data_IF_954326329693
#
_entry.id   IF_954326329693
#
_cell.length_a   1.000
_cell.length_b   1.000
_cell.length_c   1.000
_cell.angle_alpha   90.00
_cell.angle_beta   90.00
_cell.angle_gamma   90.00
#
_symmetry.space_group_name_H-M   'P 1'
#
loop_
_entity.id
_entity.type
_entity.pdbx_description
1 polymer ?
#
# COMPACT_ATOMS: atom_id res chain seq x y z
N UNK A 1 -28.73 0.37 7.30
CA UNK A 1 -28.23 -0.52 6.23
C UNK A 1 -28.76 -1.80 6.10
N UNK A 2 -28.68 -2.77 6.75
CA UNK A 2 -28.56 -3.92 6.64
C UNK A 2 -30.25 -4.39 6.54
N UNK A 3 -30.97 -4.21 7.06
CA UNK A 3 -32.40 -3.87 6.43
C UNK A 3 -32.43 -4.01 4.91
N UNK A 4 -31.77 -2.99 4.39
CA UNK A 4 -31.66 -2.74 2.78
C UNK A 4 -31.17 -3.77 1.62
N UNK A 5 -30.28 -4.87 2.94
CA UNK A 5 -29.81 -5.78 2.04
C UNK A 5 -30.55 -7.10 1.93
N UNK A 6 -31.57 -7.47 2.96
CA UNK A 6 -32.72 -8.61 3.15
C UNK A 6 -33.87 -7.73 2.79
N UNK A 7 -34.37 -5.81 2.21
CA UNK A 7 -35.46 -6.14 1.02
C UNK A 7 -34.86 -6.29 0.09
N UNK A 8 -33.70 -6.13 -0.21
CA UNK A 8 -33.33 -6.59 -2.00
C UNK A 8 -32.87 -7.83 -1.71
N UNK A 9 -33.09 -8.70 -0.81
CA UNK A 9 -32.34 -10.47 -1.16
C UNK A 9 -30.97 -10.28 -0.65
N UNK A 10 -30.09 -9.86 -0.94
CA UNK A 10 -28.70 -9.84 -0.52
C UNK A 10 -28.36 -10.59 0.66
N UNK A 11 -27.25 -11.21 0.97
CA UNK A 11 -26.94 -12.43 1.95
C UNK A 11 -25.70 -11.70 2.12
N UNK A 12 -24.88 -10.90 2.91
CA UNK A 12 -23.75 -10.82 3.79
C UNK A 12 -22.62 -11.56 4.07
N UNK A 13 -21.91 -12.21 3.00
CA UNK A 13 -21.10 -13.72 3.95
C UNK A 13 -19.95 -12.40 4.78
N UNK A 14 -19.99 -13.33 5.72
CA UNK A 14 -19.19 -12.36 6.79
C UNK A 14 -17.47 -13.10 6.56
N UNK A 15 -17.45 -14.13 6.02
CA UNK A 15 -16.06 -14.33 5.96
C UNK A 15 -14.89 -13.75 4.77
N UNK A 16 -16.14 -13.39 3.70
CA UNK A 16 -15.76 -12.41 2.62
C UNK A 16 -15.95 -11.03 2.74
N UNK A 17 -16.07 -10.22 3.46
CA UNK A 17 -16.29 -9.65 4.18
C UNK A 17 -14.80 -8.53 4.85
N UNK A 18 -14.01 -7.65 3.90
CA UNK A 18 -12.93 -7.28 4.55
C UNK A 18 -13.44 -5.84 5.12
N UNK A 19 -13.80 -5.73 6.60
CA UNK A 19 -14.18 -4.65 7.38
C UNK A 19 -12.50 -3.82 7.80
N UNK A 20 -12.80 -2.23 7.40
CA UNK A 20 -11.75 -1.43 7.76
C UNK A 20 -12.06 -0.10 8.21
N UNK A 21 -11.67 0.37 9.12
CA UNK A 21 -11.80 1.69 9.97
C UNK A 21 -11.12 2.85 9.95
N UNK A 22 -11.18 3.86 9.48
CA UNK A 22 -10.30 4.83 9.50
C UNK A 22 -10.18 5.46 10.85
N UNK A 23 -9.26 6.01 11.29
CA UNK A 23 -9.12 6.45 12.86
C UNK A 23 -8.64 7.81 12.85
N UNK A 24 -9.48 8.59 13.66
CA UNK A 24 -8.60 9.81 13.25
C UNK A 24 -7.78 10.16 14.34
N UNK A 25 -7.72 9.32 16.17
CA UNK A 25 -6.49 9.70 16.66
C UNK A 25 -5.82 8.14 17.22
N UNK A 26 -4.91 8.77 17.40
CA UNK A 26 -3.93 8.24 17.39
C UNK A 26 -3.96 7.18 18.72
N UNK A 27 -3.95 5.81 19.02
CA UNK A 27 -4.03 5.12 20.08
C UNK A 27 -5.64 4.11 21.01
N UNK A 28 -6.53 4.52 19.32
CA UNK A 28 -7.86 3.66 19.55
C UNK A 28 -7.43 2.39 19.29
N UNK A 29 -7.62 1.80 20.24
CA UNK A 29 -7.37 0.19 20.06
C UNK A 29 -8.85 -0.81 19.18
N UNK A 30 -8.35 -0.78 17.56
CA UNK A 30 -9.17 -1.02 16.90
C UNK A 30 -10.04 -2.58 16.95
N UNK A 31 -11.33 -1.88 17.57
CA UNK A 31 -11.84 -2.79 17.97
C UNK A 31 -12.40 -3.75 17.27
N UNK A 32 -12.99 -4.90 17.94
CA UNK A 32 -13.86 -5.76 16.62
C UNK A 32 -15.17 -5.50 17.01
N UNK A 33 -15.73 -5.19 15.65
CA UNK A 33 -17.38 -4.77 15.22
C UNK A 33 -17.60 -5.76 14.94
N UNK A 34 -18.30 -5.51 16.10
CA UNK A 34 -19.66 -6.14 16.42
C UNK A 34 -21.13 -5.90 15.27
N UNK A 35 -21.71 -6.34 14.43
CA UNK A 35 -22.80 -5.78 13.67
C UNK A 35 -24.25 -6.02 14.12
N UNK A 36 -24.27 -6.82 15.23
CA UNK A 36 -25.33 -6.76 16.07
C UNK A 36 -26.01 -7.64 15.40
N UNK A 37 -26.05 -8.76 14.08
CA UNK A 37 -26.88 -9.74 13.51
C UNK A 37 -25.99 -10.92 13.34
N UNK A 38 -26.08 -12.31 14.43
CA UNK A 38 -25.95 -12.91 14.41
C UNK A 38 -26.15 -14.61 13.62
N UNK A 39 -26.97 -13.93 12.50
CA UNK A 39 -27.15 -15.29 12.15
C UNK A 39 -25.62 -16.52 11.49
N UNK A 40 -24.90 -15.00 10.99
CA UNK A 40 -23.55 -16.31 10.56
C UNK A 40 -22.13 -15.10 11.27
N UNK A 41 -22.56 -14.42 12.32
CA UNK A 41 -21.43 -13.91 13.40
C UNK A 41 -21.39 -14.78 14.27
N UNK A 42 -21.11 -16.36 14.22
CA UNK A 42 -20.51 -17.20 15.21
C UNK A 42 -19.57 -16.55 16.41
N UNK A 43 -18.33 -17.10 17.02
CA UNK A 43 -18.00 -17.00 18.16
C UNK A 43 -16.56 -15.83 17.41
N UNK A 44 -16.92 -15.55 16.36
CA UNK A 44 -15.72 -15.13 15.56
C UNK A 44 -16.16 -13.18 15.10
N UNK A 45 -15.78 -12.63 15.76
CA UNK A 45 -16.15 -10.93 15.65
C UNK A 45 -14.86 -10.70 14.44
N UNK A 46 -15.74 -9.36 13.64
CA UNK A 46 -14.53 -8.97 12.54
C UNK A 46 -13.46 -8.21 13.17
N UNK A 47 -12.79 -8.79 13.01
CA UNK A 47 -11.44 -7.99 13.68
C UNK A 47 -11.22 -7.19 12.42
N UNK A 48 -10.71 -6.29 12.12
CA UNK A 48 -10.56 -5.25 11.50
C UNK A 48 -8.81 -5.57 11.03
N UNK A 49 -8.50 -5.11 9.85
CA UNK A 49 -7.14 -5.01 9.29
C UNK A 49 -6.57 -3.74 9.46
N UNK A 50 -4.95 -4.48 9.84
CA UNK A 50 -4.57 -3.26 9.58
C UNK A 50 -3.82 -2.23 8.78
N UNK A 51 -4.04 -2.83 7.45
CA UNK A 51 -4.23 -2.10 6.06
C UNK A 51 -4.97 -2.48 5.10
N UNK A 52 -5.40 -1.69 4.29
CA UNK A 52 -6.17 -2.08 3.32
C UNK A 52 -5.81 -1.55 1.65
N UNK A 53 -5.75 -3.34 1.48
CA UNK A 53 -5.54 -2.56 -0.16
C UNK A 53 -6.65 -2.45 -1.64
N UNK A 54 -6.25 -1.25 -2.05
CA UNK A 54 -7.72 -0.49 -2.90
C UNK A 54 -6.90 0.23 -4.43
N UNK A 55 -7.19 -0.78 -5.52
CA UNK A 55 -6.42 -0.21 -6.34
C UNK A 55 -4.93 -0.53 -6.37
N UNK A 56 -4.43 -1.14 -5.66
CA UNK A 56 -3.05 -0.96 -5.70
C UNK A 56 -2.21 -0.13 -4.85
N UNK A 57 -2.85 0.52 -3.54
CA UNK A 57 -2.71 1.64 -2.93
C UNK A 57 -2.84 0.76 -1.64
N UNK A 58 -2.13 1.26 -0.96
CA UNK A 58 -2.18 0.43 0.85
C UNK A 58 -2.41 1.77 1.48
N UNK A 59 -3.67 1.68 2.04
CA UNK A 59 -4.05 2.24 3.07
C UNK A 59 -4.14 1.81 4.61
N UNK A 60 -3.50 2.77 5.43
CA UNK A 60 -3.37 2.95 6.79
C UNK A 60 -4.55 3.31 7.45
N UNK A 61 -5.01 3.08 8.08
CA UNK A 61 -6.29 3.33 9.07
C UNK A 61 -5.82 4.89 9.79
N UNK A 62 -4.84 5.46 9.77
CA UNK A 62 -4.90 6.93 10.21
C UNK A 62 -4.28 7.67 8.88
N UNK A 63 -4.33 6.66 7.47
CA UNK A 63 -4.03 7.41 6.45
C UNK A 63 -3.04 8.15 6.47
N UNK A 64 -1.63 7.62 7.31
CA UNK A 64 -0.37 7.92 6.97
C UNK A 64 0.58 7.44 5.62
N UNK A 65 0.19 6.53 4.59
CA UNK A 65 0.16 5.90 3.66
C UNK A 65 1.91 5.34 3.68
N UNK A 66 2.42 4.56 5.08
CA UNK A 66 3.35 4.19 5.80
C UNK A 66 3.44 2.66 5.08
N UNK A 67 2.52 1.77 5.14
CA UNK A 67 2.51 0.79 4.08
C UNK A 67 3.09 0.64 3.22
N UNK A 68 2.08 1.88 2.47
CA UNK A 68 2.00 2.19 1.16
C UNK A 68 3.80 2.58 0.71
N UNK A 69 4.12 3.17 1.15
CA UNK A 69 5.21 3.69 1.06
C UNK A 69 6.29 2.98 1.23
N UNK A 70 6.71 1.95 2.40
CA UNK A 70 7.44 0.71 2.35
C UNK A 70 7.38 -0.26 1.02
N UNK A 71 6.04 -0.37 1.16
CA UNK A 71 5.90 -1.53 -0.42
C UNK A 71 6.79 -0.99 -1.79
N UNK A 72 5.74 0.15 -2.29
CA UNK A 72 6.27 0.80 -3.24
C UNK A 72 8.33 1.06 -2.79
N UNK A 73 8.83 1.81 -1.82
CA UNK A 73 10.32 1.71 -2.00
C UNK A 73 10.71 0.54 -1.93
N UNK A 74 10.44 -0.83 -1.61
CA UNK A 74 10.93 -1.53 -1.47
C UNK A 74 10.80 -2.47 -2.82
N UNK A 75 9.78 -2.65 -3.31
CA UNK A 75 9.48 -2.85 -5.05
C UNK A 75 10.37 -2.23 -5.97
N UNK A 76 10.21 -0.54 -5.84
CA UNK A 76 11.42 -0.16 -6.67
C UNK A 76 12.79 -0.59 -6.66
N UNK A 77 12.86 -0.36 -5.07
CA UNK A 77 14.79 -1.60 -4.87
C UNK A 77 14.84 -2.32 -5.58
N UNK A 78 13.82 -3.64 -5.73
CA UNK A 78 14.19 -4.83 -6.23
C UNK A 78 14.40 -5.04 -7.74
N UNK A 79 13.58 -3.60 -8.15
CA UNK A 79 13.32 -3.52 -9.42
C UNK A 79 14.74 -2.86 -9.86
N UNK A 80 15.60 -1.97 -8.99
CA UNK A 80 17.03 -1.39 -9.45
C UNK A 80 17.80 -2.42 -9.36
N UNK A 81 17.81 -3.46 -8.30
CA UNK A 81 18.87 -4.99 -7.89
C UNK A 81 18.35 -5.63 -9.40
N UNK A 82 17.36 -6.16 -10.16
CA UNK A 82 17.15 -6.63 -11.32
C UNK A 82 17.73 -5.78 -12.47
N UNK A 83 17.49 -4.63 -12.75
CA UNK A 83 18.77 -3.64 -13.55
C UNK A 83 19.68 -3.70 -13.20
N UNK A 84 20.28 -3.71 -12.47
CA UNK A 84 21.57 -3.92 -12.10
C UNK A 84 22.44 -5.32 -12.51
N UNK A 85 21.32 -6.58 -12.28
CA UNK A 85 22.17 -7.81 -12.77
C UNK A 85 21.76 -7.88 -14.07
N UNK A 86 20.54 -6.80 -15.12
CA UNK A 86 20.66 -7.38 -16.47
C UNK A 86 21.93 -6.46 -16.76
N UNK A 87 22.44 -5.40 -16.13
CA UNK A 87 23.47 -4.26 -16.43
C UNK A 87 24.51 -5.13 -16.54
N UNK A 88 25.30 -6.27 -15.48
CA UNK A 88 25.84 -6.98 -15.57
C UNK A 88 26.14 -8.07 -15.82
N UNK A 89 25.54 -8.21 -17.36
CA UNK A 89 25.65 -9.12 -18.52
C UNK A 89 26.31 -8.79 -19.29
N UNK A 90 27.22 -10.09 -20.29
CA UNK A 90 28.20 -9.67 -20.97
C UNK A 90 28.96 -8.50 -21.83
N UNK A 91 27.66 -7.83 -22.30
CA UNK A 91 27.94 -6.61 -23.24
C UNK A 91 27.21 -5.28 -22.53
N UNK A 92 26.57 -5.53 -21.18
CA UNK A 92 26.00 -4.17 -20.09
C UNK A 92 25.31 -3.67 -20.72
N UNK A 93 24.86 -2.22 -20.00
CA UNK A 93 23.97 -1.80 -20.48
C UNK A 93 24.62 -0.20 -20.49
N UNK A 94 24.35 0.44 -21.54
CA UNK A 94 24.78 2.13 -21.86
C UNK A 94 24.27 3.17 -20.53
N UNK A 95 25.02 4.14 -20.40
CA UNK A 95 24.53 5.29 -19.29
C UNK A 95 23.17 5.39 -20.01
N UNK A 96 22.60 5.62 -20.77
CA UNK A 96 21.80 5.78 -21.62
C UNK A 96 20.66 5.01 -21.37
N UNK A 97 20.71 3.67 -21.70
CA UNK A 97 19.30 2.80 -21.41
C UNK A 97 19.29 2.26 -20.43
N UNK A 98 20.54 2.71 -18.95
CA UNK A 98 20.77 2.26 -17.79
C UNK A 98 19.21 3.89 -17.17
N UNK A 99 19.63 4.98 -17.50
CA UNK A 99 18.84 6.09 -17.36
C UNK A 99 17.21 5.70 -17.73
N UNK A 100 17.37 5.09 -19.38
CA UNK A 100 15.77 5.30 -19.69
C UNK A 100 14.95 4.36 -18.79
N UNK A 101 15.82 3.05 -18.71
CA UNK A 101 15.37 2.19 -17.68
C UNK A 101 14.10 2.32 -16.27
N UNK A 102 15.65 3.08 -15.74
CA UNK A 102 15.30 3.84 -14.55
C UNK A 102 13.70 4.57 -14.48
N UNK A 103 14.03 5.48 -15.29
CA UNK A 103 12.68 6.80 -15.75
C UNK A 103 11.52 5.86 -16.14
N UNK A 104 11.71 4.57 -16.66
CA UNK A 104 10.58 3.84 -17.41
C UNK A 104 10.02 2.78 -16.07
N UNK A 105 11.12 2.18 -15.48
CA UNK A 105 10.31 0.93 -14.36
C UNK A 105 10.88 1.10 -13.15
N UNK A 106 11.51 2.07 -12.73
CA UNK A 106 11.47 2.36 -11.18
C UNK A 106 10.81 3.51 -11.34
N UNK A 107 10.86 4.52 -11.10
CA UNK A 107 10.47 6.15 -11.11
C UNK A 107 8.95 5.79 -11.16
N UNK A 108 8.06 4.98 -11.85
CA UNK A 108 6.38 5.37 -11.87
C UNK A 108 5.87 3.82 -10.88
N UNK A 109 6.97 3.09 -10.35
CA UNK A 109 6.84 2.41 -8.97
C UNK A 109 7.08 3.06 -7.64
N UNK A 110 7.79 3.52 -7.52
CA UNK A 110 8.14 4.93 -6.56
C UNK A 110 7.15 5.87 -6.22
N UNK A 111 7.08 6.20 -7.56
CA UNK A 111 5.91 7.54 -7.66
C UNK A 111 4.84 7.58 -7.51
N UNK A 112 4.23 6.03 -7.31
CA UNK A 112 3.14 6.01 -7.32
C UNK A 112 2.29 5.59 -6.23
N UNK A 113 0.93 7.01 -6.78
CA UNK A 113 0.19 7.16 -5.26
C UNK A 113 1.40 8.61 -4.93
N UNK A 114 2.05 9.41 -5.38
CA UNK A 114 3.03 10.64 -4.76
C UNK A 114 1.93 11.40 -4.50
N UNK A 115 0.92 11.87 -5.17
CA UNK A 115 -0.33 12.92 -4.99
C UNK A 115 -1.02 12.66 -4.01
N UNK A 116 -1.68 11.37 -3.49
CA UNK A 116 -2.20 11.02 -2.29
C UNK A 116 -1.40 11.47 -1.06
N UNK A 117 -0.03 10.94 -1.03
CA UNK A 117 0.24 10.72 0.24
C UNK A 117 1.21 11.89 0.61
N UNK A 118 1.48 12.77 -0.17
CA UNK A 118 2.38 13.92 -0.18
C UNK A 118 1.17 15.18 -0.16
N UNK A 119 0.36 14.96 -0.56
CA UNK A 119 -1.12 16.19 -0.22
C UNK A 119 -0.63 17.05 0.87
N UNK A 120 -0.48 16.58 1.78
CA UNK A 120 -0.31 16.95 3.32
C UNK A 120 1.21 17.97 3.70
N UNK A 121 1.82 18.27 2.73
CA UNK A 121 2.92 19.15 2.49
C UNK A 121 4.26 18.91 3.29
N UNK A 122 3.96 18.26 4.27
CA UNK A 122 5.11 17.40 5.50
C UNK A 122 5.31 16.17 4.99
N UNK A 123 6.24 15.70 4.02
CA UNK A 123 6.62 14.22 3.91
C UNK A 123 7.26 13.95 4.90
N UNK A 124 7.04 12.54 5.78
CA UNK A 124 7.80 12.30 6.83
C UNK A 124 8.74 12.19 6.64
N UNK A 125 9.48 12.06 6.88
CA UNK A 125 11.18 12.58 7.10
C UNK A 125 11.49 10.50 6.69
N UNK A 126 10.92 9.51 7.53
CA UNK A 126 11.38 8.00 6.92
C UNK A 126 10.92 8.29 5.18
N UNK A 127 9.55 8.87 4.82
CA UNK A 127 9.30 8.30 3.63
C UNK A 127 9.91 8.79 2.30
N UNK A 128 10.84 10.16 2.77
CA UNK A 128 11.94 10.27 1.76
C UNK A 128 13.41 10.28 1.52
N UNK A 129 13.26 9.42 3.15
CA UNK A 129 14.64 8.79 3.39
C UNK A 129 14.67 7.14 2.87
N UNK A 130 13.82 6.36 2.12
CA UNK A 130 13.54 5.36 1.59
C UNK A 130 13.39 5.25 0.23
N UNK A 131 13.03 6.95 -0.29
CA UNK A 131 13.21 7.42 -1.79
C UNK A 131 14.66 7.11 -2.33
N UNK A 132 15.25 8.16 -1.30
CA UNK A 132 16.69 8.82 -1.54
C UNK A 132 17.51 7.28 -1.67
N UNK A 133 17.56 6.63 -0.66
CA UNK A 133 18.12 5.51 -0.71
C UNK A 133 17.85 4.42 -2.09
N UNK A 134 16.81 4.36 -2.64
CA UNK A 134 16.60 4.06 -4.15
C UNK A 134 17.05 4.57 -5.12
N UNK A 135 17.15 5.70 -4.82
CA UNK A 135 17.93 6.62 -5.85
C UNK A 135 19.39 6.84 -5.70
N UNK A 136 19.73 6.35 -4.73
CA UNK A 136 21.58 6.36 -4.90
C UNK A 136 21.76 5.25 -5.39
N UNK A 137 20.95 4.11 -5.15
CA UNK A 137 20.89 2.70 -5.63
C UNK A 137 20.96 1.99 -7.08
N UNK A 138 20.52 3.47 -7.70
CA UNK A 138 20.41 2.96 -9.12
C UNK A 138 21.32 3.84 -9.60
N UNK A 139 21.48 4.86 -8.76
CA UNK A 139 23.37 5.29 -9.47
C UNK A 139 24.61 5.05 -9.25
N UNK A 140 24.75 3.90 -8.82
CA UNK A 140 25.24 2.65 -9.30
C UNK A 140 25.97 1.73 -10.05
#
# INVERSE_FOLDING_TARGET
MFKLFVVFGLVLEHNKSKLFHFLHCKGDDNPPIDLGYALYTGDSPLCSKTFWRYLGFYFDQQLNFCEHVWYSSTKAIFTVYAMGMLGNLLRGLSPKQKYLLYRLCVVPIAIYGFQLWCHRLYPYKAHLASLTKMQHRAAI
#
